data_IF_973336698038
#
_entry.id   IF_973336698038
#
_cell.length_a   1.000
_cell.length_b   1.000
_cell.length_c   1.000
_cell.angle_alpha   90.00
_cell.angle_beta   90.00
_cell.angle_gamma   90.00
#
_symmetry.space_group_name_H-M   'P 1'
#
loop_
_entity.id
_entity.type
_entity.pdbx_description
1 polymer ?
#
# COMPACT_ATOMS: atom_id res chain seq x y z
N UNK A 1 3.02 -8.36 16.50
CA UNK A 1 2.67 -9.44 15.98
C UNK A 1 1.64 -10.36 16.34
N UNK A 2 0.61 -9.79 17.66
CA UNK A 2 -0.80 -10.47 18.00
C UNK A 2 -1.70 -10.43 16.79
N UNK A 3 -1.69 -9.29 15.68
CA UNK A 3 -2.29 -8.81 14.56
C UNK A 3 -2.37 -10.10 13.55
N UNK A 4 -0.97 -9.98 13.44
CA UNK A 4 -0.28 -11.02 12.21
C UNK A 4 -0.53 -12.29 12.45
N UNK A 5 -0.46 -12.89 13.56
CA UNK A 5 -0.93 -14.55 14.16
C UNK A 5 -2.26 -14.68 14.18
N UNK A 6 -3.03 -13.32 14.77
CA UNK A 6 -4.85 -13.39 14.99
C UNK A 6 -4.73 -13.53 13.19
N UNK A 7 -4.46 -12.71 12.69
CA UNK A 7 -5.21 -12.64 11.11
C UNK A 7 -4.86 -14.28 10.24
N UNK A 8 -3.32 -14.79 10.27
CA UNK A 8 -3.52 -15.73 9.41
C UNK A 8 -4.14 -16.70 10.14
N UNK A 9 -3.82 -17.06 11.14
CA UNK A 9 -4.49 -17.99 12.12
C UNK A 9 -6.43 -17.77 12.08
N UNK A 10 -6.71 -16.81 11.79
CA UNK A 10 -8.53 -16.17 11.94
C UNK A 10 -8.25 -16.94 10.17
N UNK A 11 -7.67 -16.38 9.48
CA UNK A 11 -7.70 -16.73 7.92
C UNK A 11 -7.65 -18.14 7.83
N UNK A 12 -7.33 -18.82 8.89
CA UNK A 12 -6.64 -20.26 8.10
C UNK A 12 -7.91 -21.17 9.11
N UNK A 13 -8.33 -20.88 10.15
CA UNK A 13 -9.92 -20.77 10.50
C UNK A 13 -10.68 -20.56 10.19
N UNK A 14 -11.61 -19.32 10.40
CA UNK A 14 -12.51 -18.60 9.28
C UNK A 14 -13.12 -19.94 7.82
N UNK A 15 -11.67 -19.70 7.51
CA UNK A 15 -11.93 -20.44 5.95
C UNK A 15 -11.64 -21.87 6.13
N UNK A 16 -12.05 -22.38 6.81
CA UNK A 16 -11.63 -23.85 7.01
C UNK A 16 -13.44 -24.08 7.50
N UNK A 17 -14.02 -23.70 8.24
CA UNK A 17 -15.05 -23.00 9.09
C UNK A 17 -16.64 -23.37 7.92
N UNK A 18 -15.96 -21.95 6.94
CA UNK A 18 -16.91 -21.64 5.66
C UNK A 18 -16.68 -22.93 4.32
N UNK A 19 -15.36 -23.50 4.03
CA UNK A 19 -15.01 -24.80 3.17
C UNK A 19 -16.45 -26.22 3.55
N UNK A 20 -15.80 -26.13 5.20
CA UNK A 20 -16.92 -27.03 5.80
C UNK A 20 -18.10 -27.17 5.65
N UNK A 21 -19.12 -25.61 5.93
CA UNK A 21 -19.71 -25.49 6.07
C UNK A 21 -20.73 -25.63 4.40
N UNK A 22 -20.22 -25.15 3.45
CA UNK A 22 -20.65 -25.12 2.40
C UNK A 22 -20.19 -26.69 1.51
N UNK A 23 -19.84 -27.71 2.57
CA UNK A 23 -19.62 -29.23 2.51
C UNK A 23 -18.67 -30.06 2.11
N UNK A 24 -17.43 -29.27 1.56
CA UNK A 24 -16.02 -29.40 1.15
C UNK A 24 -15.34 -30.17 2.51
N UNK A 25 -14.93 -31.34 2.14
CA UNK A 25 -13.86 -32.48 2.93
C UNK A 25 -12.15 -31.77 3.09
N UNK A 26 -12.55 -30.44 3.46
CA UNK A 26 -10.69 -29.89 3.28
C UNK A 26 -9.84 -30.47 4.40
N UNK A 27 -8.42 -30.88 4.05
CA UNK A 27 -7.50 -31.39 5.35
C UNK A 27 -6.90 -29.98 5.55
N UNK A 28 -7.24 -29.31 6.43
CA UNK A 28 -6.89 -27.86 6.75
C UNK A 28 -5.38 -27.58 7.00
N UNK A 29 -4.76 -29.00 7.60
CA UNK A 29 -3.34 -28.97 7.86
C UNK A 29 -2.36 -29.40 6.36
N UNK A 30 -2.65 -30.01 5.57
CA UNK A 30 -2.14 -29.79 4.03
C UNK A 30 -1.64 -28.57 3.27
N UNK A 31 -0.63 -28.71 2.44
CA UNK A 31 -0.05 -27.39 1.85
C UNK A 31 -1.51 -26.93 0.97
N UNK A 32 -2.21 -28.16 0.26
CA UNK A 32 -3.74 -27.68 -0.51
C UNK A 32 -4.58 -27.29 0.46
N UNK A 33 -4.65 -27.84 1.16
CA UNK A 33 -6.20 -27.63 2.20
C UNK A 33 -5.71 -26.07 3.06
N UNK A 34 -4.74 -25.61 3.37
CA UNK A 34 -4.11 -24.44 3.63
C UNK A 34 -4.50 -23.54 2.50
N UNK A 35 -4.33 -24.04 1.16
CA UNK A 35 -4.44 -22.56 0.41
C UNK A 35 -5.97 -22.27 0.02
N UNK A 36 -6.56 -24.02 0.20
CA UNK A 36 -8.26 -23.69 0.60
C UNK A 36 -8.81 -23.09 1.39
N UNK A 37 -8.69 -23.01 2.41
CA UNK A 37 -8.80 -22.33 3.48
C UNK A 37 -8.67 -21.39 3.19
N UNK A 38 -7.23 -20.25 2.82
CA UNK A 38 -7.72 -19.02 2.75
C UNK A 38 -8.03 -18.43 1.49
N UNK A 39 -8.35 -19.52 0.27
CA UNK A 39 -9.28 -19.11 -0.39
C UNK A 39 -10.89 -18.77 -0.16
N UNK A 40 -11.28 -19.61 0.58
CA UNK A 40 -12.51 -19.22 1.18
C UNK A 40 -12.72 -18.40 2.65
N UNK A 41 -11.79 -18.10 2.95
CA UNK A 41 -11.35 -17.14 4.07
C UNK A 41 -12.37 -15.62 4.18
N UNK A 42 -13.21 -15.03 4.75
CA UNK A 42 -14.00 -13.88 4.72
C UNK A 42 -12.73 -12.79 5.60
N UNK A 43 -12.44 -12.25 4.40
CA UNK A 43 -10.86 -11.06 5.21
C UNK A 43 -11.27 -10.25 6.46
N UNK A 44 -12.66 -9.95 5.84
CA UNK A 44 -13.22 -8.38 6.82
C UNK A 44 -13.84 -9.30 7.46
N UNK A 45 -14.24 -10.36 8.70
CA UNK A 45 -14.42 -10.46 9.66
C UNK A 45 -13.14 -10.69 10.86
N UNK A 46 -12.27 -11.64 9.74
CA UNK A 46 -10.78 -11.92 10.15
C UNK A 46 -9.98 -10.92 10.67
N UNK A 47 -10.07 -9.48 10.11
CA UNK A 47 -9.41 -7.91 9.94
C UNK A 47 -9.83 -7.80 11.64
N UNK A 48 -11.48 -7.99 11.20
CA UNK A 48 -11.97 -7.31 13.04
C UNK A 48 -11.67 -7.87 14.51
N UNK A 49 -11.36 -9.31 14.02
CA UNK A 49 -10.75 -10.34 15.18
C UNK A 49 -9.62 -9.50 15.34
N UNK A 50 -8.50 -9.94 13.99
CA UNK A 50 -7.03 -9.45 14.74
C UNK A 50 -6.98 -7.99 14.95
N UNK A 51 -7.90 -7.40 15.00
CA UNK A 51 -7.68 -5.52 15.53
C UNK A 51 -8.65 -5.66 16.83
N UNK A 52 -9.38 -6.25 17.31
CA UNK A 52 -10.42 -6.67 18.45
C UNK A 52 -8.88 -6.99 19.41
N UNK A 53 -8.51 -8.22 18.74
CA UNK A 53 -7.52 -8.95 20.33
C UNK A 53 -6.33 -8.22 20.07
N UNK A 54 -5.57 -7.64 19.03
CA UNK A 54 -4.78 -6.87 19.04
C UNK A 54 -4.60 -5.65 19.94
N UNK A 55 -5.62 -4.79 19.60
CA UNK A 55 -6.03 -3.52 20.74
C UNK A 55 -6.49 -3.77 22.16
N UNK A 56 -6.91 -5.30 22.58
CA UNK A 56 -6.89 -5.87 24.06
C UNK A 56 -5.55 -6.26 24.43
N UNK A 57 -4.39 -6.79 23.38
CA UNK A 57 -3.48 -7.49 24.49
C UNK A 57 -2.28 -5.74 24.16
N UNK A 58 -2.61 -4.54 23.13
CA UNK A 58 -1.92 -3.41 23.67
C UNK A 58 -2.20 -2.65 24.72
N UNK A 59 -3.19 -2.89 25.53
CA UNK A 59 -3.99 -1.99 26.48
C UNK A 59 -3.40 -2.74 27.47
N UNK A 60 -3.57 -4.25 27.58
CA UNK A 60 -2.90 -5.23 28.84
C UNK A 60 -1.34 -5.08 28.59
N UNK A 61 -1.00 -4.74 28.16
CA UNK A 61 0.50 -4.92 28.34
C UNK A 61 1.02 -3.12 28.57
N UNK A 62 -0.04 -2.40 27.99
CA UNK A 62 0.61 -0.61 28.12
C UNK A 62 0.43 -0.48 29.66
N UNK A 63 -1.10 -1.10 30.30
CA UNK A 63 -1.11 -1.68 31.81
C UNK A 63 -0.07 -1.91 32.76
N UNK A 64 -0.16 -3.85 32.27
CA UNK A 64 1.00 -4.33 33.04
C UNK A 64 2.47 -3.49 33.14
N UNK A 65 2.82 -2.89 32.27
CA UNK A 65 3.98 -2.32 31.87
C UNK A 65 3.94 -0.98 33.12
N UNK A 66 3.23 -0.37 33.38
CA UNK A 66 2.31 0.75 34.20
C UNK A 66 2.84 2.35 33.59
N UNK A 67 2.82 1.79 32.32
CA UNK A 67 2.89 2.85 31.15
C UNK A 67 2.02 4.03 30.71
N UNK A 68 1.06 3.15 31.09
CA UNK A 68 -1.14 4.12 30.86
C UNK A 68 -1.27 3.63 32.06
N UNK A 69 -2.58 4.24 32.47
CA UNK A 69 -3.87 3.45 33.36
C UNK A 69 -4.67 3.19 32.10
N UNK A 70 -6.08 2.47 33.08
CA UNK A 70 -6.76 2.11 32.01
C UNK A 70 -7.91 3.07 31.56
N UNK A 71 -7.81 4.35 31.82
CA UNK A 71 -8.40 5.44 31.15
C UNK A 71 -7.66 6.23 30.22
N UNK A 72 -6.37 6.32 30.22
CA UNK A 72 -5.49 6.81 29.36
C UNK A 72 -5.30 5.57 28.14
N UNK A 73 -5.16 4.20 28.37
CA UNK A 73 -5.46 3.22 27.56
C UNK A 73 -6.63 3.19 26.38
N UNK A 74 -7.71 3.29 27.18
CA UNK A 74 -8.99 3.62 26.67
C UNK A 74 -9.34 4.86 25.72
N UNK A 75 -8.68 6.32 26.04
CA UNK A 75 -8.75 7.51 25.21
C UNK A 75 -7.98 7.47 23.91
N UNK A 76 -6.16 6.52 24.44
CA UNK A 76 -5.58 6.29 23.52
C UNK A 76 -5.99 5.81 22.19
N UNK A 77 -6.81 4.44 22.66
CA UNK A 77 -8.04 3.58 21.68
C UNK A 77 -8.62 4.56 20.63
N UNK A 78 -9.47 5.07 21.60
CA UNK A 78 -10.55 6.34 20.90
C UNK A 78 -9.72 6.85 20.14
N UNK A 79 -9.08 8.12 20.11
CA UNK A 79 -8.15 8.93 19.75
C UNK A 79 -7.37 8.26 18.31
N UNK A 80 -6.84 6.87 18.64
CA UNK A 80 -6.37 6.04 17.47
C UNK A 80 -7.62 5.42 16.11
N UNK A 81 -9.04 5.62 16.68
CA UNK A 81 -10.09 4.95 16.20
C UNK A 81 -10.79 6.43 15.19
N UNK A 82 -10.49 7.68 15.81
CA UNK A 82 -10.85 8.98 15.59
C UNK A 82 -10.01 9.47 14.22
N UNK A 83 -8.64 8.83 14.24
CA UNK A 83 -7.59 9.16 13.20
C UNK A 83 -8.55 8.61 11.86
N UNK A 84 -8.99 7.64 11.87
CA UNK A 84 -9.50 6.59 10.58
C UNK A 84 -11.04 6.41 10.43
N UNK A 85 -11.72 7.64 11.02
CA UNK A 85 -12.74 7.97 10.88
C UNK A 85 -13.05 8.77 9.19
N UNK A 86 -12.44 9.55 9.12
CA UNK A 86 -12.36 10.15 7.82
C UNK A 86 -12.11 9.26 6.29
N UNK A 87 -10.82 7.86 7.01
CA UNK A 87 -11.03 6.98 5.88
C UNK A 87 -12.12 6.38 5.73
N UNK A 88 -12.82 6.26 6.88
CA UNK A 88 -13.87 5.38 6.11
C UNK A 88 -15.01 6.10 5.30
N UNK A 89 -14.97 7.21 5.58
CA UNK A 89 -16.02 8.18 4.92
C UNK A 89 -15.63 8.44 3.94
N UNK A 90 -14.22 8.65 3.17
CA UNK A 90 -14.08 8.76 1.89
C UNK A 90 -14.41 7.35 1.26
N UNK A 91 -14.06 6.15 1.86
CA UNK A 91 -14.47 4.64 1.35
C UNK A 91 -16.16 4.83 1.16
N UNK A 92 -16.60 5.05 1.71
CA UNK A 92 -17.97 4.89 1.53
C UNK A 92 -18.64 5.80 0.47
N UNK A 93 -18.06 7.20 0.21
CA UNK A 93 -18.38 8.36 -1.00
C UNK A 93 -17.50 7.40 -2.11
N UNK A 94 -16.37 7.18 -2.13
CA UNK A 94 -16.01 5.89 -3.48
C UNK A 94 -16.44 5.13 -3.84
N UNK A 95 -17.08 4.18 -2.68
CA UNK A 95 -17.82 3.41 -3.35
C UNK A 95 -19.17 3.69 -4.10
N UNK A 96 -19.80 4.64 -3.32
CA UNK A 96 -21.19 5.09 -4.19
C UNK A 96 -20.67 5.88 -5.36
N UNK A 97 -19.60 6.24 -5.42
CA UNK A 97 -19.01 7.34 -6.78
C UNK A 97 -18.88 6.49 -7.81
N UNK A 98 -17.92 5.29 -7.35
CA UNK A 98 -17.72 4.36 -8.59
C UNK A 98 -18.67 3.21 -8.82
N UNK A 99 -19.94 3.23 -7.72
CA UNK A 99 -21.23 2.57 -8.75
C UNK A 99 -22.17 3.88 -9.31
N UNK A 100 -21.93 5.07 -9.38
CA UNK A 100 -22.61 6.21 -9.57
C UNK A 100 -21.99 6.51 -11.23
N UNK A 101 -20.94 5.98 -11.23
CA UNK A 101 -20.29 6.20 -12.28
C UNK A 101 -20.22 5.03 -13.57
N UNK A 102 -20.13 3.57 -13.13
CA UNK A 102 -20.93 2.67 -13.87
C UNK A 102 -22.16 2.95 -14.50
N UNK A 103 -23.01 3.17 -13.27
CA UNK A 103 -24.82 3.33 -13.71
C UNK A 103 -24.85 3.98 -14.85
N UNK A 104 -24.09 5.34 -14.73
CA UNK A 104 -24.44 6.05 -16.16
C UNK A 104 -23.44 6.16 -16.82
N UNK A 105 -23.20 4.86 -17.10
CA UNK A 105 -22.06 3.96 -18.23
C UNK A 105 -20.56 5.42 -18.45
N UNK A 106 -20.04 5.78 -17.51
CA UNK A 106 -19.15 6.30 -17.36
C UNK A 106 -17.74 6.32 -18.47
N UNK A 107 -17.71 5.05 -18.06
CA UNK A 107 -16.46 4.13 -18.49
C UNK A 107 -16.61 3.89 -20.30
N UNK A 108 -17.95 3.41 -20.23
CA UNK A 108 -18.44 2.85 -21.68
C UNK A 108 -18.24 4.17 -22.86
N UNK A 109 -19.00 5.64 -22.38
CA UNK A 109 -18.49 6.76 -22.78
C UNK A 109 -17.51 7.10 -23.16
N UNK A 110 -16.49 7.09 -22.36
CA UNK A 110 -14.90 7.28 -22.43
C UNK A 110 -14.48 6.11 -23.20
N UNK A 111 -14.42 4.90 -22.96
CA UNK A 111 -13.78 4.15 -24.19
C UNK A 111 -14.64 4.61 -25.76
N UNK A 112 -15.97 4.91 -25.63
CA UNK A 112 -16.49 5.39 -27.12
C UNK A 112 -15.85 6.60 -27.67
N UNK A 113 -15.47 7.42 -26.64
CA UNK A 113 -14.96 8.77 -27.29
C UNK A 113 -13.15 8.58 -26.98
N UNK A 114 -12.74 7.64 -26.77
CA UNK A 114 -11.47 7.88 -26.27
C UNK A 114 -11.00 6.67 -27.91
N UNK A 115 -11.80 5.47 -27.92
CA UNK A 115 -11.58 4.33 -29.19
C UNK A 115 -11.42 4.94 -30.19
N UNK A 116 -9.58 5.50 -30.39
CA UNK A 116 -9.73 6.61 -31.56
C UNK A 116 -8.51 7.38 -31.33
N UNK A 117 -8.16 7.76 -30.32
CA UNK A 117 -7.89 9.29 -29.82
C UNK A 117 -6.19 8.59 -29.12
N UNK A 118 -6.81 7.73 -27.93
CA UNK A 118 -5.53 7.52 -27.02
C UNK A 118 -5.72 5.97 -27.30
N UNK A 119 -4.28 5.63 -26.68
CA UNK A 119 -3.91 3.99 -26.56
C UNK A 119 -4.29 3.97 -25.40
N UNK A 120 -5.24 2.82 -25.17
CA UNK A 120 -5.84 1.93 -23.91
C UNK A 120 -4.44 2.17 -22.91
N UNK A 121 -3.26 1.85 -23.57
CA UNK A 121 -2.35 1.84 -22.70
C UNK A 121 -1.92 2.49 -21.80
N UNK A 122 -1.97 3.65 -22.06
CA UNK A 122 -1.99 5.04 -20.98
C UNK A 122 -2.58 5.00 -19.83
N UNK A 123 -3.50 4.15 -19.60
CA UNK A 123 -4.45 4.13 -18.36
C UNK A 123 -3.71 3.83 -16.96
N UNK A 124 -3.13 2.64 -17.08
CA UNK A 124 -2.28 2.85 -15.78
C UNK A 124 -1.05 3.75 -15.85
N UNK A 125 -0.73 4.40 -16.50
CA UNK A 125 0.24 5.69 -16.82
C UNK A 125 -0.15 6.84 -15.73
N UNK A 126 -1.69 6.74 -16.38
CA UNK A 126 -2.02 7.75 -15.84
C UNK A 126 -2.99 8.08 -14.23
N UNK A 127 -3.43 6.83 -13.96
CA UNK A 127 -3.50 5.92 -12.87
C UNK A 127 -2.46 6.18 -11.42
N UNK A 128 -1.68 5.85 -12.19
CA UNK A 128 0.31 5.74 -11.39
C UNK A 128 0.17 7.37 -11.08
N UNK A 129 0.26 8.22 -12.40
CA UNK A 129 0.57 9.87 -11.83
C UNK A 129 -0.38 10.41 -10.97
N UNK A 130 -1.84 10.20 -10.70
CA UNK A 130 -2.69 10.75 -10.02
C UNK A 130 -2.53 9.76 -8.69
N UNK A 131 -2.23 8.61 -8.22
CA UNK A 131 -2.12 8.17 -6.92
C UNK A 131 -0.87 9.12 -6.38
N UNK A 132 0.03 8.76 -7.38
CA UNK A 132 1.47 9.87 -6.75
C UNK A 132 1.26 10.92 -6.21
N UNK A 133 0.31 11.34 -7.29
CA UNK A 133 -0.09 13.26 -6.97
C UNK A 133 -1.21 12.94 -5.26
N UNK A 134 -1.78 12.16 -5.76
CA UNK A 134 -2.84 12.50 -4.15
C UNK A 134 -2.30 11.96 -3.01
N UNK A 135 -1.86 11.14 -3.23
CA UNK A 135 -0.60 10.04 -2.29
C UNK A 135 0.51 11.49 -1.37
N UNK A 136 1.09 11.86 -2.42
CA UNK A 136 1.84 12.63 -1.91
C UNK A 136 1.30 14.37 -1.28
N UNK A 137 0.35 14.76 -2.15
CA UNK A 137 -0.53 15.82 -0.75
C UNK A 137 -1.64 15.61 0.09
N UNK A 138 -1.90 14.13 0.32
CA UNK A 138 -2.40 13.37 1.40
C UNK A 138 -1.50 12.77 2.62
N UNK A 139 -0.37 12.77 1.77
CA UNK A 139 0.81 11.91 3.25
C UNK A 139 0.27 10.53 3.45
N UNK A 140 -0.63 10.10 2.73
CA UNK A 140 -1.15 8.85 3.28
C UNK A 140 -1.42 7.50 2.06
N UNK A 141 -0.61 6.60 2.00
CA UNK A 141 -1.10 5.57 0.83
C UNK A 141 -2.17 4.86 0.99
N UNK A 142 -2.76 4.27 2.13
CA UNK A 142 -4.11 4.01 2.15
C UNK A 142 -5.30 5.09 2.35
N UNK A 143 -5.36 5.90 2.44
CA UNK A 143 -5.92 6.97 1.77
C UNK A 143 -6.35 7.60 0.37
N UNK A 144 -4.82 6.89 0.01
CA UNK A 144 -4.65 7.10 -2.29
C UNK A 144 -5.53 5.86 -2.28
N UNK A 145 -5.37 4.72 -1.81
CA UNK A 145 -5.79 3.52 -2.01
C UNK A 145 -7.14 3.24 -2.36
N UNK A 146 -7.89 3.91 -1.03
CA UNK A 146 -9.08 4.43 -0.60
C UNK A 146 -10.03 5.08 -1.86
N UNK A 147 -9.26 6.17 -2.52
CA UNK A 147 -10.15 7.04 -3.05
C UNK A 147 -9.58 6.75 -4.73
N UNK A 148 -8.96 5.81 -5.23
CA UNK A 148 -8.21 5.54 -6.33
C UNK A 148 -8.95 4.23 -7.06
N UNK A 149 -8.57 3.34 -5.91
CA UNK A 149 -8.72 2.18 -6.31
C UNK A 149 -10.50 1.63 -7.18
N UNK A 150 -11.95 2.01 -5.91
CA UNK A 150 -13.02 2.71 -6.80
C UNK A 150 -13.07 3.10 -8.25
N UNK A 151 -12.73 3.92 -8.23
CA UNK A 151 -12.50 4.52 -9.47
C UNK A 151 -11.88 3.59 -10.97
N UNK A 152 -10.75 3.46 -10.43
CA UNK A 152 -9.45 2.59 -11.16
C UNK A 152 -10.03 1.41 -11.79
N UNK A 153 -10.36 0.37 -10.90
CA UNK A 153 -10.54 -0.94 -11.01
C UNK A 153 -12.14 -1.32 -11.98
N UNK A 154 -13.06 -0.97 -11.46
CA UNK A 154 -14.21 -0.33 -12.49
C UNK A 154 -13.97 -0.36 -13.65
N UNK A 155 -13.23 0.96 -14.28
CA UNK A 155 -12.61 1.67 -15.59
C UNK A 155 -11.81 0.67 -16.41
N UNK A 156 -10.72 0.16 -15.56
CA UNK A 156 -10.29 -1.19 -15.87
C UNK A 156 -10.71 -2.04 -16.56
N UNK A 157 -11.45 -2.80 -15.76
CA UNK A 157 -12.23 -4.00 -16.06
C UNK A 157 -13.23 -3.34 -17.33
N UNK A 158 -14.05 -2.32 -17.27
CA UNK A 158 -14.44 -1.64 -18.96
C UNK A 158 -13.67 -1.98 -20.47
N UNK A 159 -12.45 -1.47 -20.16
CA UNK A 159 -11.63 -1.97 -20.96
C UNK A 159 -11.73 -3.23 -21.33
N UNK A 160 -11.25 -3.90 -20.28
CA UNK A 160 -11.58 -6.04 -20.48
C UNK A 160 -12.58 -6.06 -21.20
N UNK A 161 -13.87 -5.67 -21.06
CA UNK A 161 -15.11 -6.30 -21.30
C UNK A 161 -15.83 -5.67 -22.44
N UNK A 162 -14.87 -4.31 -23.06
CA UNK A 162 -15.15 -3.88 -24.33
C UNK A 162 -14.47 -4.35 -25.26
N UNK A 163 -13.33 -5.32 -24.90
CA UNK A 163 -12.13 -6.84 -25.65
C UNK A 163 -11.30 -5.61 -26.22
N UNK A 164 -10.94 -4.83 -25.26
CA UNK A 164 -9.88 -3.14 -25.23
C UNK A 164 -8.62 -3.41 -25.31
N UNK A 165 -8.67 -4.49 -23.61
CA UNK A 165 -7.56 -4.74 -23.30
C UNK A 165 -7.87 -6.55 -22.76
N UNK A 166 -6.60 -7.29 -22.51
CA UNK A 166 -7.01 -8.32 -21.82
C UNK A 166 -6.60 -8.41 -20.20
N UNK A 167 -7.76 -9.35 -19.47
CA UNK A 167 -7.56 -9.07 -18.02
C UNK A 167 -6.29 -9.07 -17.23
N UNK A 168 -5.66 -8.94 -17.64
CA UNK A 168 -4.70 -8.88 -16.58
C UNK A 168 -3.71 -7.37 -16.63
N UNK A 169 -4.64 -6.55 -17.11
CA UNK A 169 -4.91 -4.72 -17.52
C UNK A 169 -5.63 -4.24 -16.03
N UNK A 170 -6.31 -5.51 -15.67
CA UNK A 170 -7.43 -4.95 -14.20
C UNK A 170 -6.07 -4.89 -13.18
N UNK A 171 -5.24 -6.02 -13.37
CA UNK A 171 -3.98 -6.60 -12.36
C UNK A 171 -2.94 -5.34 -12.50
N UNK A 172 -2.86 -5.00 -13.48
CA UNK A 172 -1.51 -3.68 -14.30
C UNK A 172 -2.25 -2.60 -13.90
N UNK A 173 -3.13 -2.19 -13.63
CA UNK A 173 -4.00 -0.82 -13.33
C UNK A 173 -4.29 -0.77 -11.70
N UNK A 174 -4.38 -1.80 -11.01
CA UNK A 174 -4.52 -2.09 -9.47
C UNK A 174 -3.45 -1.38 -8.78
N UNK A 175 -2.17 -2.60 -9.55
CA UNK A 175 -0.70 -2.24 -9.04
C UNK A 175 -0.38 -0.73 -9.36
N UNK A 176 -0.54 0.14 -10.16
CA UNK A 176 -0.29 1.19 -10.27
C UNK A 176 -0.81 2.40 -9.18
N UNK A 177 -2.54 1.88 -9.31
CA UNK A 177 -2.83 3.06 -8.17
C UNK A 177 -2.00 2.36 -6.60
N UNK A 178 -1.85 0.81 -6.24
CA UNK A 178 -0.62 0.55 -5.32
C UNK A 178 0.44 1.00 -4.91
N UNK A 179 1.18 1.18 -6.42
CA UNK A 179 2.46 1.69 -6.38
C UNK A 179 2.93 3.21 -6.11
N UNK A 180 2.18 3.54 -6.70
CA UNK A 180 1.78 5.34 -6.64
C UNK A 180 1.16 6.42 -5.18
N UNK A 181 0.41 5.15 -4.53
CA UNK A 181 0.23 5.43 -3.15
C UNK A 181 1.65 5.21 -1.94
N UNK A 182 2.10 4.44 -2.62
CA UNK A 182 3.42 3.98 -1.38
C UNK A 182 4.43 5.03 -1.99
N UNK A 183 4.61 5.34 -3.11
CA UNK A 183 5.34 6.65 -3.55
C UNK A 183 5.40 8.13 -2.77
N UNK A 184 3.96 8.25 -2.72
CA UNK A 184 3.06 9.67 -2.14
C UNK A 184 4.42 9.74 -0.49
N UNK A 185 3.38 8.77 -0.41
CA UNK A 185 3.25 8.18 1.53
C UNK A 185 4.84 8.03 1.80
N UNK A 186 5.64 7.53 0.78
CA UNK A 186 7.34 7.34 1.27
C UNK A 186 8.45 8.81 1.66
N UNK A 187 7.53 10.02 0.41
CA UNK A 187 8.24 10.66 0.22
C UNK A 187 7.56 12.23 1.07
N UNK A 188 6.44 12.00 1.11
CA UNK A 188 5.38 13.45 1.88
C UNK A 188 5.73 14.13 2.83
N UNK A 189 6.66 15.27 2.97
CA UNK A 189 6.67 15.95 4.27
C UNK A 189 5.48 15.83 5.12
N UNK A 190 4.59 15.46 5.28
CA UNK A 190 2.93 15.18 5.99
C UNK A 190 2.90 13.71 6.18
N UNK A 191 3.41 12.88 5.73
CA UNK A 191 2.70 11.65 5.90
C UNK A 191 3.43 11.04 7.45
N UNK A 192 2.42 10.29 7.74
CA UNK A 192 2.78 10.08 9.73
C UNK A 192 3.73 8.95 9.43
N UNK A 193 3.82 8.07 8.22
CA UNK A 193 5.28 7.35 8.09
C UNK A 193 6.66 7.87 8.07
N UNK A 194 6.56 8.74 7.12
CA UNK A 194 7.94 9.26 6.87
C UNK A 194 8.21 10.37 8.32
N UNK A 195 7.17 11.18 8.63
CA UNK A 195 7.32 11.58 10.54
C UNK A 195 7.82 10.66 11.31
N UNK A 196 7.43 9.10 11.51
CA UNK A 196 7.40 8.62 12.48
C UNK A 196 8.83 8.23 12.18
N UNK A 197 9.40 7.67 10.63
CA UNK A 197 10.95 7.45 10.51
C UNK A 197 11.95 8.42 10.97
N UNK A 198 11.60 9.47 10.44
CA UNK A 198 12.31 11.05 10.78
C UNK A 198 13.07 10.81 12.20
N UNK A 199 11.86 10.63 13.13
CA UNK A 199 11.70 11.01 14.81
C UNK A 199 12.84 9.55 15.21
N UNK A 200 12.14 8.15 14.57
CA UNK A 200 13.09 7.23 14.73
C UNK A 200 14.27 7.29 14.38
N UNK A 201 14.86 7.91 13.28
CA UNK A 201 16.05 7.75 12.66
C UNK A 201 16.78 9.03 13.54
N UNK A 202 16.47 10.02 14.59
CA UNK A 202 16.70 11.21 15.14
C UNK A 202 17.21 11.88 14.12
N UNK A 203 16.62 12.02 12.89
CA UNK A 203 17.16 13.03 11.89
C UNK A 203 16.18 13.95 11.74
N UNK A 204 16.53 15.41 11.22
CA UNK A 204 15.50 16.67 11.05
C UNK A 204 14.77 15.88 9.96
N UNK A 205 13.42 16.59 10.37
CA UNK A 205 11.84 15.62 8.73
C UNK A 205 12.85 16.40 7.40
N UNK A 206 12.97 17.34 7.54
CA UNK A 206 13.03 17.44 5.71
C UNK A 206 14.34 17.38 5.42
N UNK A 207 15.67 17.31 6.52
CA UNK A 207 16.49 16.08 5.80
C UNK A 207 16.45 15.07 5.46
N UNK A 208 15.64 14.30 6.33
CA UNK A 208 14.80 12.75 5.88
C UNK A 208 14.37 12.59 4.41
N UNK A 209 13.31 13.68 4.78
CA UNK A 209 12.36 13.98 3.35
C UNK A 209 13.47 13.99 2.41
N UNK A 210 14.06 15.35 2.10
CA UNK A 210 15.28 15.31 0.93
C UNK A 210 16.17 14.45 0.79
N UNK A 211 16.64 13.77 1.38
CA UNK A 211 17.19 12.33 1.31
C UNK A 211 16.51 10.99 0.90
N UNK A 212 15.23 11.10 1.41
CA UNK A 212 14.41 9.99 0.33
C UNK A 212 13.89 9.94 -0.83
N UNK A 213 13.84 11.55 -1.07
CA UNK A 213 12.68 11.77 -2.36
C UNK A 213 13.78 11.20 -3.55
N UNK A 214 15.22 11.79 -3.98
CA UNK A 214 15.67 10.63 -5.01
C UNK A 214 15.49 9.50 -4.91
N UNK A 215 15.78 8.27 -3.74
CA UNK A 215 15.09 7.00 -4.42
C UNK A 215 13.78 6.79 -4.43
N UNK A 216 12.88 7.56 -4.08
CA UNK A 216 11.26 7.61 -4.24
C UNK A 216 10.71 7.84 -5.72
N UNK A 217 11.57 8.39 -6.14
CA UNK A 217 11.42 8.87 -7.86
C UNK A 217 11.97 8.10 -8.91
N UNK A 218 13.27 7.74 -8.42
CA UNK A 218 13.66 6.83 -9.04
C UNK A 218 12.80 5.43 -9.20
N UNK A 219 12.46 5.13 -7.88
CA UNK A 219 11.35 3.75 -7.96
C UNK A 219 9.89 4.26 -8.85
N UNK A 220 10.07 5.47 -8.90
CA UNK A 220 8.11 5.83 -9.59
C UNK A 220 8.52 5.67 -11.09
N UNK A 221 9.69 6.05 -11.33
CA UNK A 221 10.25 6.44 -12.82
C UNK A 221 10.66 4.94 -13.54
N UNK A 222 11.19 3.73 -12.73
CA UNK A 222 11.44 2.67 -12.92
C UNK A 222 9.66 1.73 -12.93
N UNK A 223 8.93 2.12 -12.24
CA UNK A 223 7.38 1.82 -11.93
C UNK A 223 6.42 2.07 -13.37
N UNK A 224 6.74 3.03 -13.55
CA UNK A 224 6.51 4.09 -14.63
C UNK A 224 6.83 3.64 -16.00
N UNK A 225 7.90 3.26 -16.12
CA UNK A 225 8.46 2.44 -17.36
C UNK A 225 7.99 1.11 -17.39
N UNK A 226 7.97 0.50 -16.43
CA UNK A 226 7.13 -0.54 -16.99
C UNK A 226 5.56 -1.02 -16.89
N UNK A 227 4.95 0.07 -16.82
CA UNK A 227 3.61 0.32 -16.57
C UNK A 227 3.73 0.99 -18.31
N UNK A 228 4.28 1.16 -18.97
CA UNK A 228 4.53 1.52 -20.27
C UNK A 228 4.63 0.48 -20.82
N UNK A 229 5.82 -0.51 -20.73
CA UNK A 229 5.96 -1.43 -20.94
C UNK A 229 4.99 -2.56 -21.04
N UNK A 230 3.94 -2.85 -19.77
CA UNK A 230 2.70 -3.43 -20.03
C UNK A 230 1.47 -3.03 -20.88
N UNK A 231 1.30 -1.92 -20.45
CA UNK A 231 0.54 -0.96 -21.51
C UNK A 231 0.63 -0.73 -22.26
N UNK A 232 1.40 -0.08 -23.25
CA UNK A 232 1.57 0.37 -24.37
C UNK A 232 2.46 -0.97 -25.48
N UNK A 233 3.19 -1.85 -24.74
CA UNK A 233 3.76 -2.70 -25.41
C UNK A 233 3.42 -4.55 -25.32
N UNK A 234 2.47 -4.04 -24.40
CA UNK A 234 1.72 -5.62 -23.89
C UNK A 234 2.69 -6.84 -23.86
N UNK A 235 3.51 -6.36 -22.83
CA UNK A 235 4.88 -7.14 -22.29
C UNK A 235 4.01 -7.99 -21.36
N UNK A 236 4.87 -9.39 -21.05
CA UNK A 236 3.83 -10.00 -19.86
C UNK A 236 4.73 -9.35 -18.59
N UNK A 237 3.71 -9.24 -17.48
CA UNK A 237 3.57 -8.82 -16.28
C UNK A 237 4.81 -9.20 -15.62
N UNK A 238 4.91 -10.76 -15.48
CA UNK A 238 5.88 -11.31 -14.64
C UNK A 238 7.51 -11.12 -15.23
N UNK A 239 7.93 -10.57 -17.03
CA UNK A 239 9.18 -10.26 -17.52
C UNK A 239 8.89 -8.91 -17.09
N UNK A 240 8.44 -7.73 -17.18
CA UNK A 240 8.66 -6.78 -16.45
C UNK A 240 8.46 -6.30 -14.97
N UNK A 241 8.53 -7.32 -14.31
CA UNK A 241 8.88 -7.46 -13.24
C UNK A 241 10.57 -7.49 -12.78
N UNK A 242 10.63 -8.54 -13.67
CA UNK A 242 12.14 -8.74 -13.63
C UNK A 242 13.13 -7.78 -14.42
N UNK A 243 12.33 -7.19 -15.58
CA UNK A 243 13.02 -6.35 -15.89
C UNK A 243 13.35 -4.93 -14.96
N UNK A 244 12.59 -4.42 -13.93
CA UNK A 244 12.01 -3.57 -13.17
C UNK A 244 13.14 -3.69 -11.68
N UNK A 245 13.42 -5.37 -11.47
CA UNK A 245 14.28 -5.43 -10.42
C UNK A 245 15.80 -5.28 -10.96
N UNK A 246 16.05 -5.99 -12.13
CA UNK A 246 17.07 -5.50 -12.44
C UNK A 246 17.49 -4.43 -13.47
N UNK A 247 16.91 -3.43 -13.21
CA UNK A 247 17.00 -2.54 -13.81
C UNK A 247 17.42 -1.32 -12.34
N UNK A 248 16.47 -1.54 -11.34
CA UNK A 248 16.74 -0.97 -9.77
C UNK A 248 18.20 -1.68 -9.12
N UNK A 249 18.22 -2.92 -9.56
CA UNK A 249 19.67 -3.39 -9.37
C UNK A 249 20.73 -2.86 -10.13
N UNK A 250 20.78 -2.66 -11.22
CA UNK A 250 21.74 -1.61 -11.94
C UNK A 250 22.18 -0.77 -12.25
N UNK A 251 20.88 0.18 -11.59
CA UNK A 251 21.01 1.87 -11.35
C UNK A 251 21.68 1.54 -9.87
N UNK A 252 21.23 1.19 -9.02
CA UNK A 252 22.13 1.21 -7.81
C UNK A 252 23.80 0.62 -7.48
N UNK A 253 23.99 -0.04 -8.46
CA UNK A 253 24.99 -0.72 -9.04
C UNK A 253 26.00 0.41 -9.57
N UNK A 254 25.84 0.70 -10.42
CA UNK A 254 26.50 1.48 -11.26
C UNK A 254 26.24 3.11 -11.06
N UNK A 255 25.11 3.54 -10.17
CA UNK A 255 24.87 5.16 -10.40
C UNK A 255 25.00 5.10 -8.74
N UNK A 256 25.11 4.24 -7.30
CA UNK A 256 25.10 4.50 -6.31
C UNK A 256 26.40 4.41 -5.50
N UNK A 257 26.77 5.68 -4.69
CA UNK A 257 27.63 6.13 -4.49
C UNK A 257 27.59 5.27 -2.72
N UNK A 258 28.73 4.56 -2.33
CA UNK A 258 28.98 4.12 -1.39
C UNK A 258 29.50 5.54 -0.49
N UNK A 259 29.01 5.51 0.89
CA UNK A 259 28.88 6.77 1.56
C UNK A 259 30.94 6.57 2.08
N UNK A 260 31.29 7.83 1.58
CA UNK A 260 32.66 7.61 2.22
C UNK A 260 33.06 7.70 3.40
N UNK A 261 34.49 6.42 3.89
CA UNK A 261 34.65 6.27 5.37
C UNK A 261 34.97 7.38 6.17
N UNK A 262 35.34 8.62 6.05
CA UNK A 262 35.43 9.62 6.78
C UNK A 262 34.33 10.51 6.79
N UNK A 263 33.35 10.54 6.24
CA UNK A 263 32.37 10.90 6.79
C UNK A 263 31.48 10.23 7.72
N UNK A 264 31.37 8.60 7.45
CA UNK A 264 30.97 8.13 8.92
C UNK A 264 31.39 8.14 9.87
N UNK A 265 33.14 7.77 9.90
CA UNK A 265 33.84 8.69 11.12
C UNK A 265 33.73 9.72 11.86
N UNK A 266 33.49 10.92 11.08
CA UNK A 266 33.12 12.32 11.07
C UNK A 266 31.97 12.08 12.05
N UNK A 267 30.59 11.76 11.25
CA UNK A 267 29.48 11.69 12.07
C UNK A 267 29.43 11.02 13.87
N UNK A 268 30.26 9.68 13.37
CA UNK A 268 30.43 9.06 15.03
C UNK A 268 30.92 9.70 16.00
N UNK A 269 31.86 11.11 15.41
CA UNK A 269 32.43 11.73 16.80
C UNK A 269 31.74 12.47 17.04
N UNK A 270 30.99 13.30 15.77
CA UNK A 270 29.98 14.15 16.61
C UNK A 270 29.04 13.46 17.53
N UNK A 271 28.44 12.73 17.13
CA UNK A 271 26.89 11.61 18.21
C UNK A 271 27.95 11.78 19.76
N UNK A 272 29.32 10.95 19.65
CA UNK A 272 30.24 10.84 21.04
C UNK A 272 30.27 11.99 21.65
N UNK A 273 30.35 13.62 20.81
CA UNK A 273 30.71 14.68 21.81
C UNK A 273 28.98 14.59 22.09
N UNK A 274 28.01 14.96 21.29
CA UNK A 274 26.84 15.58 21.56
C UNK A 274 26.33 14.45 23.03
N UNK A 275 26.61 12.46 22.97
CA UNK A 275 26.38 12.21 24.52
C UNK A 275 27.18 12.33 25.38
N UNK A 276 28.27 13.32 25.38
CA UNK A 276 29.13 13.25 26.49
C UNK A 276 28.80 14.62 26.81
N UNK A 277 28.49 15.59 26.12
CA UNK A 277 28.06 16.40 26.68
C UNK A 277 26.65 16.71 27.37
N UNK A 278 26.08 16.10 27.38
CA UNK A 278 24.92 15.57 27.66
C UNK A 278 24.52 15.19 29.15
N UNK A 279 26.20 14.29 29.58
CA UNK A 279 26.19 13.51 31.06
C UNK A 279 26.93 14.61 31.74
#
# INVERSE_FOLDING_TARGET
MTLVLVAFAGLWYNGYLAAVGDGLSVKPFTWEGIRECFGYADASVVLIWGAITASIVAIVLAISQKILTLSEAFDAWVDGAKSLVITAIILILAWSLGRITSDVGTADFLVKVVSGNIPAGILPIIVFLISCLVSFSTGTSWGTMAIVIPLAVPLANSYVLNGVADPSFIIVTMSSVLSGGIFGDHCSPISDTTIMSSMAAAADHMDHVKTQAPYALLGAGIAMFCYVLVGIFKLNVFLTLIIGAALTVAIVYFFGKSVKEEVLKSGEKKIKKAKANKA
#
